data_IF_416644258674
#
_entry.id   IF_416644258674
#
_cell.length_a   1.000
_cell.length_b   1.000
_cell.length_c   1.000
_cell.angle_alpha   90.00
_cell.angle_beta   90.00
_cell.angle_gamma   90.00
#
_symmetry.space_group_name_H-M   'P 1'
#
loop_
_entity.id
_entity.type
_entity.pdbx_description
1 polymer ?
#
# COMPACT_ATOMS: atom_id res chain seq x y z
N UNK A 1 9.74 -5.37 10.13
CA UNK A 1 11.12 -4.64 10.52
C UNK A 1 12.24 -5.04 9.95
N UNK A 2 12.71 -3.96 8.82
CA UNK A 2 14.05 -4.30 7.82
C UNK A 2 15.30 -4.16 8.67
N UNK A 3 16.08 -4.62 8.45
CA UNK A 3 17.62 -4.81 8.98
C UNK A 3 18.39 -5.16 7.50
N UNK A 4 18.96 -4.38 7.24
CA UNK A 4 20.55 -4.10 6.33
C UNK A 4 19.51 -5.54 4.69
N UNK A 5 18.24 -5.55 4.29
CA UNK A 5 17.60 -6.52 3.88
C UNK A 5 17.07 -7.65 4.31
N UNK A 6 17.32 -7.92 5.72
CA UNK A 6 16.40 -9.08 6.22
C UNK A 6 15.02 -8.41 6.84
N UNK A 7 14.25 -8.87 5.95
CA UNK A 7 12.33 -8.21 6.39
C UNK A 7 12.30 -9.46 7.36
N UNK A 8 12.24 -8.70 9.07
CA UNK A 8 11.00 -9.76 9.85
C UNK A 8 10.19 -9.46 9.88
N UNK A 9 9.07 -10.60 9.73
CA UNK A 9 7.49 -9.91 10.14
C UNK A 9 7.12 -10.94 11.08
N UNK A 10 6.84 -10.47 12.21
CA UNK A 10 5.78 -11.02 13.58
C UNK A 10 4.55 -11.99 13.05
N UNK A 11 4.56 -13.35 13.31
CA UNK A 11 3.31 -14.42 13.07
C UNK A 11 2.19 -13.94 14.05
N UNK A 12 2.39 -13.29 14.61
CA UNK A 12 1.58 -12.84 15.83
C UNK A 12 0.37 -11.64 15.10
N UNK A 13 0.89 -11.39 13.88
CA UNK A 13 0.35 -10.14 12.97
C UNK A 13 -1.47 -10.98 12.25
N UNK A 14 -0.95 -12.57 11.81
CA UNK A 14 -1.16 -13.28 11.55
C UNK A 14 -2.55 -13.71 11.71
N UNK A 15 -2.82 -13.48 13.03
CA UNK A 15 -3.84 -13.75 14.15
C UNK A 15 -5.27 -12.58 14.15
N UNK A 16 -6.59 -12.96 13.68
CA UNK A 16 -7.42 -11.89 13.55
C UNK A 16 -7.62 -11.78 15.13
N UNK A 17 -7.62 -12.23 16.05
CA UNK A 17 -7.82 -11.26 17.46
C UNK A 17 -7.06 -10.51 17.89
N UNK A 18 -5.63 -11.19 17.95
CA UNK A 18 -4.57 -9.97 18.45
C UNK A 18 -4.47 -8.54 17.48
N UNK A 19 -4.66 -9.16 15.72
CA UNK A 19 -5.02 -7.69 15.41
C UNK A 19 -6.45 -7.17 15.69
N UNK A 20 -7.16 -7.00 15.77
CA UNK A 20 -8.63 -6.48 16.28
C UNK A 20 -8.28 -5.39 17.57
N UNK A 21 -7.11 -6.40 18.49
CA UNK A 21 -7.07 -5.74 20.32
C UNK A 21 -6.11 -4.26 19.60
N UNK A 22 -5.14 -4.60 18.60
CA UNK A 22 -4.01 -3.68 18.25
C UNK A 22 -4.70 -2.77 17.47
N UNK A 23 -6.04 -3.07 16.29
CA UNK A 23 -6.67 -1.90 15.48
C UNK A 23 -7.27 -0.86 17.08
N UNK A 24 -7.95 -1.82 18.36
CA UNK A 24 -8.92 -0.84 19.13
C UNK A 24 -7.63 0.02 20.17
N UNK A 25 -6.23 -0.47 20.08
CA UNK A 25 -5.33 0.27 21.35
C UNK A 25 -4.57 0.49 20.68
N UNK A 26 -4.09 1.01 19.35
CA UNK A 26 -3.60 2.15 18.51
C UNK A 26 -4.22 2.95 17.87
N UNK A 27 -5.35 2.78 17.52
CA UNK A 27 -6.27 3.72 16.43
C UNK A 27 -5.45 4.12 15.24
N UNK A 28 -4.75 2.87 14.81
CA UNK A 28 -4.59 2.57 13.25
C UNK A 28 -5.17 1.48 12.75
N UNK A 29 -5.98 1.96 11.82
CA UNK A 29 -6.74 0.95 10.37
C UNK A 29 -5.58 0.50 9.71
N UNK A 30 -5.49 -0.99 9.36
CA UNK A 30 -4.63 -2.04 8.72
C UNK A 30 -3.68 -1.90 8.81
N UNK A 31 -3.06 -3.16 10.01
CA UNK A 31 -1.77 -3.64 9.49
C UNK A 31 -1.74 -5.23 9.69
N UNK A 32 -1.94 -5.45 8.45
CA UNK A 32 -2.20 -7.25 7.88
C UNK A 32 -0.46 -7.22 7.67
N UNK A 33 -0.70 -8.50 7.87
CA UNK A 33 0.99 -9.28 7.35
C UNK A 33 1.27 -8.64 5.66
N UNK A 34 0.40 -8.65 5.06
CA UNK A 34 0.61 -8.18 4.01
C UNK A 34 0.78 -6.72 3.93
N UNK A 35 0.41 -6.27 4.55
CA UNK A 35 0.72 -4.65 4.10
C UNK A 35 1.99 -4.55 4.64
N UNK A 36 2.27 -4.89 5.76
CA UNK A 36 3.70 -4.77 6.56
C UNK A 36 4.54 -5.42 5.62
N UNK A 37 4.45 -6.24 4.53
CA UNK A 37 5.23 -7.04 3.86
C UNK A 37 5.61 -5.76 2.88
N UNK A 38 4.55 -5.08 2.36
CA UNK A 38 4.85 -3.70 1.82
C UNK A 38 5.58 -3.07 1.61
N UNK A 39 5.31 -2.66 2.79
CA UNK A 39 5.80 -1.44 3.55
C UNK A 39 7.57 -1.76 3.57
N UNK A 40 8.34 -2.85 4.07
CA UNK A 40 8.98 -3.43 4.45
C UNK A 40 10.32 -3.19 3.25
N UNK A 41 9.22 -3.87 1.93
CA UNK A 41 10.06 -3.87 0.70
C UNK A 41 9.99 -2.24 0.25
N UNK A 42 9.34 -1.52 0.44
CA UNK A 42 9.57 -0.32 0.33
C UNK A 42 10.78 0.12 0.77
N UNK A 43 11.21 0.28 1.74
CA UNK A 43 12.83 0.40 2.45
C UNK A 43 13.82 -0.28 1.76
N UNK A 44 13.46 -1.75 1.47
CA UNK A 44 14.19 -2.90 0.87
C UNK A 44 15.05 -1.49 -1.09
N UNK A 45 13.54 -1.59 -1.23
CA UNK A 45 13.70 -0.58 -2.27
C UNK A 45 14.64 0.77 -2.68
N UNK A 46 13.98 1.28 -1.12
CA UNK A 46 14.71 2.86 -1.02
C UNK A 46 16.00 2.77 -1.33
N UNK A 47 16.88 1.79 -0.05
CA UNK A 47 18.78 1.12 0.02
C UNK A 47 19.11 0.72 -1.66
N UNK A 48 18.11 -0.14 -2.34
CA UNK A 48 18.70 -0.23 -3.80
C UNK A 48 18.35 0.61 -4.72
N UNK A 49 17.48 1.67 -4.98
CA UNK A 49 17.37 2.53 -6.07
C UNK A 49 17.47 3.81 -5.64
N UNK A 50 17.81 4.29 -4.47
CA UNK A 50 17.54 5.74 -4.10
C UNK A 50 18.67 6.25 -3.51
N UNK A 51 19.23 5.50 -2.14
CA UNK A 51 20.19 5.75 -1.09
C UNK A 51 21.83 5.95 -2.10
N UNK A 52 22.02 5.46 -2.91
CA UNK A 52 23.37 5.19 -3.27
C UNK A 52 23.11 6.16 -4.79
N UNK A 53 22.18 6.41 -5.37
CA UNK A 53 22.07 7.70 -6.31
C UNK A 53 22.09 9.02 -6.21
N UNK A 54 22.63 10.48 -6.22
CA UNK A 54 22.99 11.02 -5.84
C UNK A 54 21.55 11.65 -6.54
N UNK A 55 21.14 11.64 -7.55
CA UNK A 55 19.91 12.45 -8.36
C UNK A 55 18.66 11.74 -7.95
N UNK A 56 18.35 10.68 -7.83
CA UNK A 56 17.16 9.48 -7.43
C UNK A 56 16.99 10.59 -5.77
N UNK A 57 18.43 10.20 -4.67
CA UNK A 57 18.18 11.07 -3.40
C UNK A 57 17.90 12.37 -3.11
N UNK A 58 18.26 13.58 -4.41
CA UNK A 58 17.88 14.58 -4.20
C UNK A 58 16.07 14.92 -4.60
N UNK A 59 15.87 13.90 -5.53
CA UNK A 59 14.48 13.85 -6.38
C UNK A 59 13.30 13.45 -5.12
N UNK A 60 13.81 12.71 -3.73
CA UNK A 60 13.43 11.74 -3.06
C UNK A 60 13.07 12.82 -1.89
N UNK A 61 14.47 13.68 -1.38
CA UNK A 61 14.43 14.92 -0.67
C UNK A 61 13.42 16.16 -1.01
N UNK A 62 12.92 16.16 -2.19
CA UNK A 62 12.23 17.64 -2.96
C UNK A 62 10.68 16.61 -2.85
N UNK A 63 11.08 15.67 -2.46
CA UNK A 63 9.42 14.92 -2.41
C UNK A 63 8.75 14.90 -0.80
N UNK A 64 9.53 14.09 -0.13
CA UNK A 64 9.15 13.28 1.18
C UNK A 64 10.16 14.01 2.32
N UNK A 65 11.23 14.83 2.08
CA UNK A 65 12.02 15.56 2.98
C UNK A 65 13.00 14.46 2.91
N UNK A 66 13.68 15.47 4.27
CA UNK A 66 15.32 14.84 5.09
C UNK A 66 15.34 13.74 5.75
N UNK A 67 15.84 12.44 4.64
CA UNK A 67 15.89 11.30 5.55
C UNK A 67 17.27 11.30 6.34
N UNK A 68 18.17 12.41 6.78
CA UNK A 68 19.10 12.60 7.52
C UNK A 68 18.73 12.90 9.25
N UNK A 69 17.02 13.67 9.32
CA UNK A 69 16.18 13.92 10.46
C UNK A 69 16.82 12.20 11.70
N UNK A 70 17.34 12.40 13.09
CA UNK A 70 17.57 11.47 13.72
C UNK A 70 16.42 10.56 13.92
N UNK A 71 16.03 9.27 13.51
CA UNK A 71 15.11 8.43 13.11
C UNK A 71 14.14 7.94 14.59
N UNK A 72 15.32 7.61 15.75
CA UNK A 72 14.12 7.42 16.62
C UNK A 72 13.80 8.55 17.46
N UNK A 73 14.43 9.75 17.67
CA UNK A 73 13.90 11.04 18.13
C UNK A 73 12.70 11.82 17.25
N UNK A 74 12.93 10.97 16.09
CA UNK A 74 11.54 11.26 15.21
C UNK A 74 10.14 10.54 15.37
N UNK A 75 10.42 9.56 15.64
CA UNK A 75 9.51 8.14 16.11
C UNK A 75 9.17 8.73 17.67
N UNK A 76 9.98 8.77 18.34
CA UNK A 76 9.69 9.58 19.75
C UNK A 76 8.76 10.43 19.51
N UNK A 77 9.01 11.24 18.62
CA UNK A 77 8.19 13.04 18.79
C UNK A 77 6.90 12.35 18.52
N UNK A 78 6.74 11.08 17.26
CA UNK A 78 5.82 11.12 16.95
C UNK A 78 4.78 10.04 17.41
N UNK A 79 5.07 9.59 18.38
CA UNK A 79 4.25 8.82 19.04
C UNK A 79 3.81 9.96 20.55
N UNK A 80 4.70 10.55 20.77
CA UNK A 80 4.26 11.28 21.42
C UNK A 80 3.30 12.55 21.75
N UNK A 81 3.18 12.99 20.22
CA UNK A 81 2.11 13.95 19.94
C UNK A 81 1.26 13.35 19.15
N UNK A 82 1.58 12.64 18.25
CA UNK A 82 0.73 11.95 16.98
C UNK A 82 1.00 12.81 15.83
N UNK A 83 0.31 12.21 14.63
CA UNK A 83 0.66 12.97 13.33
C UNK A 83 -0.21 14.76 13.56
N UNK A 84 -0.15 15.49 12.22
CA UNK A 84 -0.55 16.43 12.59
C UNK A 84 -2.43 16.46 12.41
N UNK A 85 -3.12 17.96 12.65
CA UNK A 85 -4.29 17.03 12.66
C UNK A 85 -5.18 17.29 10.78
N UNK A 86 -4.12 17.70 10.01
CA UNK A 86 -4.46 17.98 8.61
C UNK A 86 -3.11 17.31 7.76
N UNK A 87 -2.83 15.85 8.72
CA UNK A 87 -1.88 15.33 7.75
C UNK A 87 -2.24 14.26 6.12
N UNK A 88 -4.24 14.31 6.53
CA UNK A 88 -4.29 13.65 4.84
C UNK A 88 -4.38 14.32 3.93
N UNK A 89 -3.94 15.94 3.95
CA UNK A 89 -3.69 16.73 2.78
C UNK A 89 -2.46 16.31 2.10
N UNK A 90 -1.47 15.47 3.04
CA UNK A 90 0.01 15.78 2.37
C UNK A 90 0.77 13.89 2.37
N UNK A 91 -0.08 13.16 3.45
CA UNK A 91 0.40 12.05 3.20
C UNK A 91 -0.39 11.00 3.64
N UNK A 92 -0.27 9.69 3.10
CA UNK A 92 -1.09 8.56 2.77
C UNK A 92 -1.38 7.80 3.88
N UNK A 93 -0.45 8.06 5.11
CA UNK A 93 -1.33 7.42 6.43
C UNK A 93 -0.66 8.21 7.49
N UNK A 94 -0.71 8.16 8.82
CA UNK A 94 -0.87 9.44 10.07
C UNK A 94 1.07 8.52 9.55
N UNK A 95 1.01 7.13 10.12
CA UNK A 95 2.26 7.13 10.36
C UNK A 95 3.64 7.55 9.08
N UNK A 96 3.04 8.22 8.10
CA UNK A 96 4.12 8.22 7.47
C UNK A 96 4.84 9.76 7.25
N UNK A 97 4.24 10.65 8.73
CA UNK A 97 3.90 11.89 9.27
C UNK A 97 5.72 11.78 10.08
N UNK A 98 5.72 10.61 10.25
CA UNK A 98 6.74 10.21 11.51
C UNK A 98 8.32 10.64 10.96
N UNK A 99 8.32 10.26 9.95
CA UNK A 99 9.83 10.19 8.94
C UNK A 99 9.42 10.32 7.77
N UNK A 100 10.49 10.68 6.83
CA UNK A 100 10.67 10.77 5.38
C UNK A 100 10.76 9.64 4.96
N UNK A 101 11.57 8.42 5.46
CA UNK A 101 11.68 7.31 4.89
C UNK A 101 10.65 6.47 5.07
N UNK A 102 9.69 6.16 6.29
CA UNK A 102 9.06 6.04 6.40
C UNK A 102 7.44 6.47 5.29
N UNK A 103 7.48 7.60 5.24
CA UNK A 103 6.39 7.78 4.07
C UNK A 103 6.53 7.49 2.89
N UNK A 104 8.03 7.36 2.57
CA UNK A 104 8.07 6.36 1.16
C UNK A 104 8.33 5.25 1.21
N UNK A 105 7.94 4.57 2.40
CA UNK A 105 7.71 2.93 2.48
C UNK A 105 5.94 3.03 2.59
N UNK A 106 5.38 3.76 3.61
CA UNK A 106 4.07 3.88 3.20
C UNK A 106 3.25 3.95 2.15
N UNK A 107 4.15 5.11 1.03
CA UNK A 107 3.82 5.71 -0.23
C UNK A 107 3.80 4.35 -1.19
N UNK A 108 4.99 3.78 -1.28
CA UNK A 108 5.43 2.12 -1.63
C UNK A 108 4.15 1.20 -1.93
N UNK A 109 3.98 0.96 -0.26
CA UNK A 109 3.23 -0.23 0.29
C UNK A 109 1.91 0.20 -0.18
N UNK A 110 1.37 1.73 -0.39
CA UNK A 110 -0.05 1.74 -0.72
C UNK A 110 -0.16 1.38 -2.40
N UNK A 111 1.22 2.34 -2.78
CA UNK A 111 1.14 2.18 -4.80
C UNK A 111 1.02 0.55 -4.87
N UNK A 112 1.61 -0.62 -4.19
CA UNK A 112 1.53 -1.78 -4.77
C UNK A 112 0.32 -2.98 -4.06
N UNK A 113 -0.35 -2.28 -3.10
CA UNK A 113 -1.12 -2.36 -2.16
C UNK A 113 -2.64 -2.02 -3.66
N UNK A 114 -2.70 -0.85 -4.48
CA UNK A 114 -3.69 -0.04 -5.58
C UNK A 114 -2.91 -1.37 -6.64
N UNK A 115 -1.76 -1.66 -7.52
CA UNK A 115 -1.22 -2.25 -8.19
C UNK A 115 -1.86 -3.57 -8.39
N UNK A 116 -1.60 -4.51 -6.79
CA UNK A 116 -2.53 -5.14 -6.88
C UNK A 116 -3.42 -5.92 -6.76
N UNK A 117 -4.72 -4.89 -6.38
CA UNK A 117 -5.52 -5.00 -6.23
C UNK A 117 -6.01 -4.93 -7.55
N UNK A 118 -5.91 -3.84 -8.62
CA UNK A 118 -5.94 -3.35 -10.10
C UNK A 118 -5.95 -4.68 -11.05
N UNK A 119 -4.91 -5.25 -10.58
CA UNK A 119 -4.10 -7.13 -11.31
C UNK A 119 -5.15 -7.74 -10.85
N UNK A 120 -5.88 -7.99 -9.73
CA UNK A 120 -6.76 -9.02 -9.60
C UNK A 120 -8.16 -8.76 -10.04
N UNK A 121 -8.79 -7.68 -10.32
CA UNK A 121 -9.84 -7.07 -10.93
C UNK A 121 -9.70 -7.56 -12.72
N UNK A 122 -8.45 -7.09 -12.77
CA UNK A 122 -7.82 -7.45 -14.39
C UNK A 122 -7.67 -8.76 -14.56
N UNK A 123 -7.59 -9.45 -13.91
CA UNK A 123 -7.16 -11.21 -14.17
C UNK A 123 -8.53 -11.98 -13.69
N UNK A 124 -9.57 -11.35 -13.13
CA UNK A 124 -10.82 -11.79 -12.47
C UNK A 124 -11.94 -11.56 -13.99
N UNK A 125 -11.13 -10.50 -14.88
CA UNK A 125 -12.08 -10.05 -15.84
C UNK A 125 -13.09 -9.36 -15.17
N UNK A 126 -13.02 -8.64 -14.53
CA UNK A 126 -13.85 -7.47 -13.81
C UNK A 126 -13.69 -6.00 -14.73
N UNK A 127 -15.03 -5.81 -15.81
CA UNK A 127 -14.88 -4.79 -16.32
C UNK A 127 -15.24 -3.40 -15.37
N UNK A 128 -14.07 -2.46 -15.17
CA UNK A 128 -14.20 -1.27 -14.37
C UNK A 128 -14.64 -0.35 -15.11
N UNK A 129 -16.23 -0.09 -15.39
CA UNK A 129 -17.54 0.72 -16.03
C UNK A 129 -18.33 -0.14 -16.76
N UNK A 130 -18.29 -1.41 -16.87
CA UNK A 130 -19.84 -1.98 -17.33
C UNK A 130 -19.90 -3.04 -16.32
N UNK A 131 -20.82 -3.01 -14.94
CA UNK A 131 -21.84 -4.19 -14.43
C UNK A 131 -22.66 -4.80 -15.38
N UNK A 132 -22.11 -5.54 -16.40
CA UNK A 132 -22.87 -6.37 -17.37
C UNK A 132 -23.27 -7.80 -16.43
N UNK A 133 -23.99 -8.65 -16.00
CA UNK A 133 -24.10 -9.90 -15.62
C UNK A 133 -22.81 -10.65 -16.44
N UNK A 134 -21.58 -10.64 -15.27
CA UNK A 134 -21.08 -11.77 -15.61
C UNK A 134 -21.43 -13.32 -15.23
N UNK A 135 -21.74 -14.16 -15.84
CA UNK A 135 -22.58 -15.57 -15.82
C UNK A 135 -21.47 -16.41 -14.86
N UNK A 136 -22.31 -17.03 -13.68
CA UNK A 136 -21.33 -17.44 -12.38
C UNK A 136 -19.82 -18.63 -13.20
N UNK A 137 -19.99 -18.89 -14.19
CA UNK A 137 -18.62 -19.56 -14.98
C UNK A 137 -17.75 -19.26 -15.47
N UNK A 138 -17.86 -17.53 -15.70
CA UNK A 138 -17.16 -16.48 -16.32
C UNK A 138 -16.50 -16.19 -15.48
N UNK A 139 -16.31 -16.34 -14.34
CA UNK A 139 -15.51 -15.88 -12.98
C UNK A 139 -14.10 -16.67 -12.88
N UNK A 140 -13.01 -16.56 -13.12
CA UNK A 140 -11.71 -17.16 -13.11
C UNK A 140 -11.99 -17.70 -11.73
N UNK A 141 -11.33 -19.07 -11.53
CA UNK A 141 -11.83 -19.82 -10.03
C UNK A 141 -10.29 -19.78 -9.58
N UNK A 142 -9.63 -18.95 -10.50
CA UNK A 142 -8.22 -18.82 -9.83
C UNK A 142 -7.66 -17.81 -8.50
N UNK A 143 -7.62 -18.40 -7.37
CA UNK A 143 -6.94 -17.64 -6.31
C UNK A 143 -5.44 -18.24 -7.30
N UNK A 144 -4.87 -16.92 -7.24
CA UNK A 144 -3.69 -16.97 -7.77
C UNK A 144 -2.45 -17.06 -6.92
N UNK A 145 -2.73 -17.72 -5.58
CA UNK A 145 -1.95 -18.22 -4.60
C UNK A 145 -0.74 -17.93 -4.71
N UNK A 146 0.02 -16.62 -4.90
CA UNK A 146 1.21 -16.05 -4.80
C UNK A 146 1.52 -16.81 -6.07
N UNK A 147 1.81 -17.49 -7.21
CA UNK A 147 2.37 -18.03 -8.06
C UNK A 147 2.62 -17.03 -9.19
N UNK A 148 3.66 -17.17 -9.40
CA UNK A 148 3.87 -15.88 -10.86
C UNK A 148 3.69 -16.36 -12.04
N UNK A 149 2.65 -15.88 -12.17
CA UNK A 149 2.38 -15.85 -13.59
C UNK A 149 3.67 -15.95 -14.57
N UNK A 150 4.07 -16.51 -15.46
CA UNK A 150 4.98 -16.38 -16.41
C UNK A 150 4.90 -14.63 -17.03
N UNK A 151 5.92 -14.63 -17.13
CA UNK A 151 6.16 -12.65 -17.62
C UNK A 151 5.61 -12.99 -19.13
N UNK A 152 5.06 -12.46 -19.86
CA UNK A 152 4.21 -12.77 -21.29
C UNK A 152 5.68 -11.78 -21.59
N UNK A 153 6.61 -13.26 -22.88
CA UNK A 153 7.77 -12.96 -23.72
C UNK A 153 7.62 -11.57 -24.57
N UNK A 154 6.18 -10.97 -24.54
CA UNK A 154 5.71 -10.10 -25.27
C UNK A 154 6.86 -8.34 -25.00
N UNK A 155 7.20 -7.69 -25.50
CA UNK A 155 8.13 -6.61 -25.22
C UNK A 155 7.04 -5.72 -24.31
N UNK A 156 7.62 -5.28 -23.48
CA UNK A 156 7.47 -4.72 -22.13
C UNK A 156 6.61 -3.65 -22.47
N UNK A 157 4.90 -3.96 -22.63
CA UNK A 157 4.43 -2.52 -22.59
C UNK A 157 4.81 -1.32 -22.24
N UNK A 158 5.07 -0.19 -23.05
CA UNK A 158 5.34 1.10 -22.24
C UNK A 158 4.69 0.84 -20.56
N UNK A 159 5.83 1.52 -19.53
CA UNK A 159 4.41 1.56 -18.35
C UNK A 159 3.50 2.40 -18.74
N UNK A 160 2.27 1.84 -17.89
CA UNK A 160 1.07 2.61 -18.10
C UNK A 160 1.15 3.75 -17.38
N UNK A 161 0.15 5.22 -18.07
CA UNK A 161 0.36 6.56 -17.00
C UNK A 161 0.14 6.43 -15.90
N UNK A 162 0.59 6.89 -14.58
CA UNK A 162 0.11 6.84 -13.25
C UNK A 162 -1.18 7.04 -13.21
N UNK A 163 -2.13 8.33 -13.76
CA UNK A 163 -2.99 9.22 -14.08
C UNK A 163 -4.13 8.00 -14.22
N UNK A 164 -4.07 6.84 -14.93
CA UNK A 164 -4.91 5.94 -15.40
C UNK A 164 -4.92 5.27 -14.50
N UNK A 165 -3.92 4.36 -13.73
CA UNK A 165 -3.69 3.68 -12.92
C UNK A 165 -4.35 4.36 -11.52
N UNK A 166 -4.51 5.67 -11.50
CA UNK A 166 -5.01 6.01 -10.42
C UNK A 166 -6.57 6.05 -10.69
N UNK A 167 -7.26 6.86 -11.95
CA UNK A 167 -8.56 7.03 -12.62
C UNK A 167 -9.43 5.34 -11.92
N UNK A 168 -8.63 4.15 -12.11
CA UNK A 168 -9.46 3.31 -12.32
C UNK A 168 -9.38 2.58 -10.77
N UNK A 169 -8.78 2.98 -10.20
CA UNK A 169 -8.23 2.74 -8.62
C UNK A 169 -9.62 3.70 -7.95
N UNK A 170 -9.83 4.82 -8.57
CA UNK A 170 -11.00 5.77 -7.83
C UNK A 170 -12.54 5.49 -8.33
N UNK A 171 -12.56 4.48 -9.30
CA UNK A 171 -13.82 3.97 -9.70
C UNK A 171 -14.27 2.64 -8.45
N UNK A 172 -12.83 1.54 -8.68
CA UNK A 172 -12.91 0.46 -7.83
C UNK A 172 -13.33 0.72 -6.14
N UNK A 173 -12.43 1.79 -5.72
CA UNK A 173 -12.37 2.06 -4.48
C UNK A 173 -13.78 2.18 -3.96
N UNK A 174 -14.46 3.43 -4.57
CA UNK A 174 -16.20 3.87 -4.43
C UNK A 174 -17.33 2.79 -4.99
N UNK A 175 -16.79 1.91 -5.85
CA UNK A 175 -17.82 0.70 -5.68
C UNK A 175 -17.56 -0.09 -4.93
N UNK A 176 -16.51 -0.27 -4.00
CA UNK A 176 -16.10 -1.46 -2.72
C UNK A 176 -16.71 -0.78 -2.37
N UNK A 177 -16.72 0.40 -1.45
CA UNK A 177 -17.20 1.42 -0.63
C UNK A 177 -18.49 1.66 -0.41
N UNK A 178 -19.43 1.50 -1.64
CA UNK A 178 -20.62 1.64 -2.07
C UNK A 178 -21.44 0.31 -1.87
N UNK A 179 -20.73 -0.98 -2.45
CA UNK A 179 -20.75 -2.25 -1.78
C UNK A 179 -21.36 -2.31 -0.53
N UNK A 180 -19.97 -2.12 0.45
CA UNK A 180 -19.90 -2.39 1.97
C UNK A 180 -21.02 -1.39 2.01
N UNK A 181 -21.54 -0.65 2.25
CA UNK A 181 -22.54 0.36 2.78
C UNK A 181 -23.73 -0.17 2.42
N UNK A 182 -24.02 -0.77 1.68
CA UNK A 182 -25.19 -1.23 0.59
C UNK A 182 -25.46 -2.62 1.69
N UNK A 183 -24.47 -3.11 1.89
CA UNK A 183 -24.27 -4.20 3.04
C UNK A 183 -24.48 -4.01 5.01
N UNK A 184 -24.49 -2.85 5.17
CA UNK A 184 -24.44 -1.93 6.43
C UNK A 184 -22.73 -2.36 6.81
N UNK A 185 -22.01 -2.93 6.39
CA UNK A 185 -20.68 -2.25 6.77
C UNK A 185 -20.19 -0.61 6.59
N UNK A 186 -19.18 -0.78 7.76
CA UNK A 186 -18.47 0.38 6.83
C UNK A 186 -17.27 0.75 6.08
N UNK A 187 -16.68 1.39 5.30
CA UNK A 187 -16.29 2.09 4.02
C UNK A 187 -14.76 1.07 3.95
N UNK A 188 -14.68 0.45 3.24
CA UNK A 188 -13.30 -0.38 2.88
C UNK A 188 -11.93 0.31 2.66
N UNK A 189 -11.98 1.31 2.42
CA UNK A 189 -11.27 1.96 1.89
C UNK A 189 -11.62 3.87 1.89
N UNK A 190 -10.18 4.35 2.58
CA UNK A 190 -10.93 5.93 3.38
C UNK A 190 -10.94 6.92 2.40
#
# INVERSE_FOLDING_TARGET
GHDNGLITLNVAEADSAERERRRVEMGENYRTLLGHFRHELGHYYWDRLIRDDPGRLSAFRALFGDEQADYEQALKAYYANGAPPDWQQRHISAYATSHPWEDWAETWAHHLHITDTLEMVHALNFPLGRLETVEANDLPRGDTGGHPQPVPAEPAEPPEPFEKILARWLVLSEASNSINRCMGLPDLYP
#
